data_IF_688686128324
#
_entry.id   IF_688686128324
#
_cell.length_a   1.000
_cell.length_b   1.000
_cell.length_c   1.000
_cell.angle_alpha   90.00
_cell.angle_beta   90.00
_cell.angle_gamma   90.00
#
_symmetry.space_group_name_H-M   'P 1'
#
loop_
_entity.id
_entity.type
_entity.pdbx_description
1 polymer ?
#
# COMPACT_ATOMS: atom_id res chain seq x y z
N UNK A 1 11.58 4.30 2.34
CA UNK A 1 11.50 2.85 2.80
C UNK A 1 11.79 1.94 2.65
N UNK A 2 12.72 1.57 3.41
CA UNK A 2 13.28 0.02 2.98
C UNK A 2 12.69 -1.12 2.50
N UNK A 3 12.83 -1.98 1.44
CA UNK A 3 11.63 -2.37 1.11
C UNK A 3 11.11 -2.47 0.64
N UNK A 4 10.08 -1.25 0.06
CA UNK A 4 8.73 -0.91 -0.78
C UNK A 4 8.77 -1.72 -2.40
N UNK A 5 9.78 -1.83 -3.14
CA UNK A 5 9.30 -2.27 -3.84
C UNK A 5 9.59 -3.79 -3.91
N UNK A 6 10.33 -4.86 -2.90
CA UNK A 6 9.95 -5.66 -2.60
C UNK A 6 8.58 -6.08 -2.01
N UNK A 7 7.49 -5.58 -1.22
CA UNK A 7 6.80 -5.69 -1.12
C UNK A 7 5.50 -5.77 -2.22
N UNK A 8 5.88 -4.60 -2.89
CA UNK A 8 4.85 -4.55 -4.17
C UNK A 8 5.11 -5.57 -5.04
N UNK A 9 6.55 -6.21 -5.65
CA UNK A 9 7.08 -7.37 -5.92
C UNK A 9 6.01 -8.72 -5.56
N UNK A 10 5.90 -8.60 -4.44
CA UNK A 10 4.99 -9.68 -4.01
C UNK A 10 3.67 -9.32 -4.13
N UNK A 11 2.91 -8.05 -4.18
CA UNK A 11 1.74 -7.59 -4.41
C UNK A 11 1.54 -8.48 -5.49
N UNK A 12 2.35 -8.12 -6.63
CA UNK A 12 2.25 -8.06 -8.01
C UNK A 12 2.03 -9.81 -8.77
N UNK A 13 1.73 -10.42 -7.58
CA UNK A 13 1.75 -12.18 -7.67
C UNK A 13 0.49 -12.15 -7.53
N UNK A 14 -0.26 -11.68 -6.70
CA UNK A 14 -1.68 -11.54 -6.24
C UNK A 14 -2.76 -11.35 -7.60
N UNK A 15 -3.41 -12.41 -7.84
CA UNK A 15 -4.39 -12.41 -8.45
C UNK A 15 -5.09 -11.39 -8.93
N UNK A 16 -5.57 -10.68 -7.34
CA UNK A 16 -6.39 -9.56 -7.24
C UNK A 16 -5.96 -8.37 -7.66
N UNK A 17 -4.46 -8.45 -7.49
CA UNK A 17 -3.61 -7.00 -7.65
C UNK A 17 -3.41 -6.66 -9.35
N UNK A 18 -3.84 -5.12 -8.98
CA UNK A 18 -4.36 -5.04 -10.46
C UNK A 18 -2.84 -4.03 -11.09
N UNK A 19 -2.51 -2.87 -10.01
CA UNK A 19 -1.43 -2.07 -10.26
C UNK A 19 -0.94 -1.01 -8.78
N UNK A 20 0.25 -0.48 -8.97
CA UNK A 20 0.37 0.59 -7.51
C UNK A 20 1.53 1.55 -8.15
N UNK A 21 1.99 2.23 -7.72
CA UNK A 21 2.60 3.92 -7.97
C UNK A 21 2.90 4.03 -6.90
N UNK A 22 4.43 4.09 -6.67
CA UNK A 22 4.99 4.33 -5.51
C UNK A 22 5.19 5.96 -5.77
N UNK A 23 4.80 6.82 -4.83
CA UNK A 23 5.13 8.54 -5.33
C UNK A 23 6.03 8.40 -4.18
N UNK A 24 7.32 8.96 -4.21
CA UNK A 24 7.98 9.90 -3.65
C UNK A 24 8.42 11.31 -4.21
N UNK A 25 8.22 12.26 -3.46
CA UNK A 25 8.14 13.91 -3.95
C UNK A 25 9.32 14.40 -2.94
N UNK A 26 10.23 15.64 -3.57
CA UNK A 26 11.20 16.63 -3.28
C UNK A 26 10.70 17.43 -2.48
N UNK A 27 9.21 17.93 -2.28
CA UNK A 27 8.35 18.34 -0.94
C UNK A 27 8.00 18.17 -0.48
N UNK A 28 7.97 16.67 -0.30
CA UNK A 28 7.35 15.71 1.03
C UNK A 28 8.57 14.60 1.19
N UNK A 29 9.86 14.43 1.14
CA UNK A 29 10.73 13.12 0.92
C UNK A 29 10.38 12.62 2.18
N UNK A 30 9.70 12.42 3.23
CA UNK A 30 9.61 11.41 3.96
C UNK A 30 7.84 11.35 4.14
N UNK A 31 7.19 11.38 3.40
CA UNK A 31 6.02 11.21 3.01
C UNK A 31 5.63 10.56 1.61
N UNK A 32 6.33 9.14 1.12
CA UNK A 32 5.58 8.39 0.15
C UNK A 32 4.46 8.19 0.74
N UNK A 33 3.85 8.17 -0.76
CA UNK A 33 2.39 7.41 -1.04
C UNK A 33 2.24 6.13 -1.98
N UNK A 34 1.71 5.33 -1.71
CA UNK A 34 1.30 4.25 -2.08
C UNK A 34 0.04 4.25 -2.89
N UNK A 35 -0.09 3.98 -4.52
CA UNK A 35 -1.38 3.97 -4.84
C UNK A 35 -1.56 2.91 -5.37
N UNK A 36 -2.01 2.04 -4.46
CA UNK A 36 -2.73 0.59 -5.43
C UNK A 36 -3.97 0.39 -5.71
N UNK A 37 -4.23 -0.67 -6.94
CA UNK A 37 -5.36 -1.17 -7.24
C UNK A 37 -5.44 -2.47 -6.99
N UNK A 38 -6.96 -2.63 -6.38
CA UNK A 38 -7.52 -4.33 -6.10
C UNK A 38 -8.55 -4.65 -6.86
N UNK A 39 -8.46 -5.86 -7.25
CA UNK A 39 -10.10 -6.30 -7.20
C UNK A 39 -10.58 -6.82 -6.34
N UNK A 40 -11.81 -6.79 -6.20
CA UNK A 40 -12.54 -7.11 -5.11
C UNK A 40 -13.24 -5.99 -4.13
N UNK A 41 -13.54 -5.91 -3.43
CA UNK A 41 -14.50 -4.87 -2.27
C UNK A 41 -13.38 -4.54 -1.17
N UNK A 42 -13.78 -3.68 -0.65
CA UNK A 42 -13.05 -3.30 0.51
C UNK A 42 -12.53 -4.25 1.75
N UNK A 43 -13.81 -4.85 1.79
CA UNK A 43 -13.92 -6.35 2.64
C UNK A 43 -12.89 -7.06 2.42
N UNK A 44 -13.24 -7.27 1.21
CA UNK A 44 -12.07 -8.75 0.95
C UNK A 44 -10.94 -7.91 0.77
N UNK A 45 -9.99 -6.89 0.79
CA UNK A 45 -8.95 -6.54 0.66
C UNK A 45 -8.62 -6.69 2.29
N UNK A 46 -9.46 -5.92 3.22
CA UNK A 46 -9.16 -6.12 4.56
C UNK A 46 -9.18 -7.34 5.12
N UNK A 47 -9.72 -8.55 4.43
CA UNK A 47 -9.80 -9.49 5.06
C UNK A 47 -9.02 -10.54 4.29
N UNK A 48 -8.47 -10.14 3.50
CA UNK A 48 -7.83 -11.22 2.24
C UNK A 48 -6.14 -11.04 2.23
N UNK A 49 -6.44 -10.14 1.86
CA UNK A 49 -4.56 -8.97 1.58
C UNK A 49 -4.00 -8.41 2.51
N UNK A 50 -4.48 -7.58 2.99
CA UNK A 50 -3.84 -6.92 4.19
C UNK A 50 -3.77 -7.38 5.29
N UNK A 51 -3.35 -8.47 5.90
CA UNK A 51 -3.35 -9.48 6.76
C UNK A 51 -2.07 -10.54 6.49
N UNK A 52 -1.81 -10.86 4.57
CA UNK A 52 -0.77 -11.00 4.43
C UNK A 52 0.32 -11.38 4.92
N UNK A 53 1.21 -12.30 5.03
CA UNK A 53 1.99 -12.55 5.60
C UNK A 53 3.27 -11.66 5.46
N UNK A 54 3.83 -11.33 3.75
CA UNK A 54 4.56 -10.75 3.57
C UNK A 54 4.03 -9.22 3.97
N UNK A 55 3.22 -8.64 3.58
CA UNK A 55 2.89 -6.87 4.54
C UNK A 55 2.46 -7.32 5.30
N UNK A 56 2.43 -8.34 6.53
CA UNK A 56 3.05 -8.10 7.95
C UNK A 56 4.41 -7.93 8.50
N UNK A 57 4.84 -8.94 7.67
CA UNK A 57 6.81 -8.54 7.65
C UNK A 57 7.68 -7.40 7.42
N UNK A 58 6.78 -7.04 6.28
CA UNK A 58 7.33 -5.56 5.79
C UNK A 58 7.05 -4.49 6.60
N UNK A 59 5.44 -4.36 7.20
CA UNK A 59 5.32 -3.65 8.32
C UNK A 59 6.01 -3.65 9.47
N UNK A 60 6.27 -4.19 10.12
CA UNK A 60 7.19 -4.89 11.16
C UNK A 60 8.29 -4.17 11.34
N UNK A 61 8.96 -4.35 9.90
CA UNK A 61 10.50 -4.05 9.37
C UNK A 61 10.34 -2.71 9.45
N UNK A 62 9.16 -2.30 9.09
CA UNK A 62 9.43 -0.20 8.89
C UNK A 62 8.88 0.20 9.69
N UNK A 63 8.31 -0.68 10.84
CA UNK A 63 7.79 0.67 12.42
C UNK A 63 8.47 1.03 12.88
N UNK A 64 10.41 0.97 13.05
CA UNK A 64 10.80 2.01 12.82
C UNK A 64 10.98 3.46 12.43
N UNK A 65 10.85 3.54 11.54
CA UNK A 65 10.38 4.38 10.34
C UNK A 65 9.43 5.34 9.96
N UNK A 66 8.31 4.58 10.62
CA UNK A 66 6.79 5.00 10.65
C UNK A 66 6.10 5.70 11.53
N UNK A 67 6.18 7.01 11.53
CA UNK A 67 5.46 7.92 12.43
C UNK A 67 3.71 7.71 12.33
N UNK A 68 3.11 7.25 11.10
CA UNK A 68 2.03 7.58 10.76
C UNK A 68 1.24 6.74 9.31
N UNK A 69 0.53 6.10 9.55
CA UNK A 69 0.21 5.85 8.69
C UNK A 69 -2.15 6.15 8.20
N UNK A 70 -2.08 6.46 6.98
CA UNK A 70 -3.29 7.06 6.74
C UNK A 70 -3.71 6.49 5.61
N UNK A 71 -4.61 5.33 5.44
CA UNK A 71 -5.04 4.96 4.25
C UNK A 71 -6.39 5.17 4.12
N UNK A 72 -6.84 5.29 2.61
CA UNK A 72 -7.79 5.81 2.36
C UNK A 72 -8.42 4.98 0.46
N UNK A 73 -9.58 4.62 0.82
CA UNK A 73 -10.40 3.37 0.10
C UNK A 73 -11.31 3.98 -0.69
N UNK A 74 -10.76 4.14 -1.83
CA UNK A 74 -11.76 4.41 -2.70
C UNK A 74 -12.43 3.42 -4.00
N UNK A 75 -13.49 3.65 -3.99
CA UNK A 75 -14.49 2.90 -5.34
C UNK A 75 -14.17 3.75 -6.75
N UNK A 76 -13.51 3.26 -7.58
CA UNK A 76 -13.84 3.22 -8.84
C UNK A 76 -14.84 3.56 -9.26
N UNK A 77 -15.62 4.59 -9.62
CA UNK A 77 -16.99 4.37 -10.85
C UNK A 77 -16.89 3.52 -11.75
N UNK A 78 -15.53 3.51 -12.26
CA UNK A 78 -15.99 2.52 -13.69
C UNK A 78 -15.35 0.86 -13.75
N UNK A 79 -15.93 0.67 -12.20
CA UNK A 79 -15.89 -1.15 -12.53
C UNK A 79 -14.81 -1.70 -12.21
N UNK A 80 -13.38 -0.90 -12.11
CA UNK A 80 -12.20 -2.11 -12.22
C UNK A 80 -11.22 -1.38 -11.16
N UNK A 81 -12.03 -1.55 -9.83
CA UNK A 81 -10.89 -1.89 -8.64
C UNK A 81 -11.47 -0.61 -7.70
N UNK A 82 -10.59 -1.29 -6.41
CA UNK A 82 -10.47 0.09 -5.57
C UNK A 82 -9.24 0.54 -5.45
N UNK A 83 -8.92 1.53 -5.48
CA UNK A 83 -7.72 2.65 -5.29
C UNK A 83 -7.45 2.22 -3.71
N UNK A 84 -6.30 2.00 -3.17
CA UNK A 84 -5.35 2.46 -2.42
C UNK A 84 -4.60 3.24 -1.96
N UNK A 85 -4.93 4.15 -0.87
CA UNK A 85 -3.84 4.96 -0.78
C UNK A 85 -3.25 4.70 0.40
N UNK A 86 -1.95 4.62 0.39
CA UNK A 86 -1.24 4.49 2.14
C UNK A 86 -0.57 5.92 2.27
N UNK A 87 -0.72 6.78 2.51
CA UNK A 87 0.23 7.85 3.71
C UNK A 87 1.09 7.58 4.71
N UNK A 88 2.45 7.15 4.22
CA UNK A 88 2.88 6.65 5.09
C UNK A 88 3.60 7.85 5.76
N UNK A 89 3.79 8.81 7.04
CA UNK A 89 4.78 9.73 7.25
C UNK A 89 6.41 9.23 7.93
N UNK A 90 7.40 9.11 7.70
CA UNK A 90 8.51 8.84 8.11
C UNK A 90 9.00 9.71 9.16
N UNK A 91 9.83 9.32 10.06
CA UNK A 91 11.09 10.44 11.00
C UNK A 91 12.20 10.59 10.05
N UNK A 92 12.51 11.46 10.63
CA UNK A 92 13.75 12.32 9.44
C UNK A 92 15.07 11.37 10.14
#
# INVERSE_FOLDING_TARGET
>A
MPESKTVLDLCVQEPEFITAILQETTERPNEPIFFEIWRGSREDFICVQSPKPYRKAYLTKSERYVVAVEAIFECSTQGMGYGFADVVRNID
#
